data_IF_390070531713
#
_entry.id   IF_390070531713
#
_cell.length_a   1.000
_cell.length_b   1.000
_cell.length_c   1.000
_cell.angle_alpha   90.00
_cell.angle_beta   90.00
_cell.angle_gamma   90.00
#
_symmetry.space_group_name_H-M   'P 1'
#
loop_
_entity.id
_entity.type
_entity.pdbx_description
1 polymer ?
#
# COMPACT_ATOMS: atom_id res chain seq x y z
N UNK A 1 -20.79 11.98 -48.90
CA UNK A 1 -20.29 10.88 -47.78
C UNK A 1 -21.16 11.18 -46.70
N UNK A 2 -21.83 10.43 -46.02
CA UNK A 2 -22.31 10.51 -44.62
C UNK A 2 -21.23 9.99 -43.74
N UNK A 3 -20.48 10.43 -43.21
CA UNK A 3 -20.00 9.99 -41.25
C UNK A 3 -20.92 9.49 -40.81
N UNK A 4 -21.19 8.24 -40.71
CA UNK A 4 -22.07 7.67 -39.86
C UNK A 4 -21.27 8.06 -38.71
N UNK A 5 -22.08 8.81 -37.72
CA UNK A 5 -21.42 8.84 -36.07
C UNK A 5 -21.24 7.94 -35.50
N UNK A 6 -20.39 7.09 -35.47
CA UNK A 6 -20.00 6.45 -34.45
C UNK A 6 -20.88 6.68 -32.78
N UNK A 7 -21.60 5.38 -32.30
CA UNK A 7 -22.58 5.58 -31.50
C UNK A 7 -21.50 5.08 -30.24
N UNK A 8 -20.58 6.09 -29.34
CA UNK A 8 -19.97 5.87 -28.21
C UNK A 8 -20.77 5.16 -26.97
N UNK A 9 -20.44 4.28 -26.95
CA UNK A 9 -20.68 3.42 -25.57
C UNK A 9 -20.63 4.30 -24.81
N UNK A 10 -21.97 4.66 -24.03
CA UNK A 10 -22.04 5.34 -22.71
C UNK A 10 -21.42 4.27 -21.66
N UNK A 11 -20.30 4.99 -20.80
CA UNK A 11 -19.77 4.75 -20.04
C UNK A 11 -20.65 4.45 -18.90
N UNK A 12 -20.79 3.12 -18.22
CA UNK A 12 -22.10 3.26 -17.18
C UNK A 12 -21.49 3.25 -16.02
N UNK A 13 -21.81 3.78 -15.06
CA UNK A 13 -21.38 4.04 -13.73
C UNK A 13 -21.63 3.05 -12.95
N UNK A 14 -20.59 2.22 -12.38
CA UNK A 14 -20.86 1.21 -11.69
C UNK A 14 -20.54 1.38 -10.11
N UNK A 15 -20.67 0.48 -8.93
CA UNK A 15 -20.65 0.45 -8.03
C UNK A 15 -19.38 -0.51 -7.68
N UNK A 16 -18.02 0.20 -7.26
CA UNK A 16 -17.05 -0.20 -7.05
C UNK A 16 -16.79 -0.51 -5.41
N UNK A 17 -16.16 -1.72 -5.29
CA UNK A 17 -15.68 -2.02 -4.27
C UNK A 17 -13.88 -1.97 -4.14
N UNK A 18 -13.13 -1.59 -2.60
CA UNK A 18 -11.93 -1.22 -2.47
C UNK A 18 -11.89 -1.90 -0.60
N UNK A 19 -10.98 -2.82 -0.87
CA UNK A 19 -10.71 -4.22 0.06
C UNK A 19 -9.32 -3.15 0.85
N UNK A 20 -9.63 -3.02 2.11
CA UNK A 20 -7.73 -2.74 3.12
C UNK A 20 -8.26 -3.58 3.81
N UNK A 21 -7.10 -3.84 3.86
CA UNK A 21 -6.45 -5.26 4.84
C UNK A 21 -6.26 -4.59 6.28
N UNK A 22 -6.79 -4.84 7.28
CA UNK A 22 -6.42 -4.60 8.43
C UNK A 22 -5.48 -4.99 9.08
N UNK A 23 -4.67 -4.68 9.27
CA UNK A 23 -3.08 -5.02 9.50
C UNK A 23 -3.80 -5.58 11.31
N UNK A 24 -2.53 -6.11 11.72
CA UNK A 24 -2.40 -7.03 13.69
C UNK A 24 -2.60 -5.49 14.33
N UNK A 25 -3.45 -5.44 15.51
CA UNK A 25 -3.33 -4.31 16.46
C UNK A 25 -3.55 -3.23 15.70
N UNK A 26 -3.97 -2.98 14.47
CA UNK A 26 -4.47 -1.51 13.81
C UNK A 26 -6.05 -1.49 14.87
N UNK A 27 -6.09 -0.13 14.68
CA UNK A 27 -7.72 -0.01 15.30
C UNK A 27 -8.18 0.92 14.19
N UNK A 28 -9.54 0.27 14.31
CA UNK A 28 -10.68 0.72 13.28
C UNK A 28 -11.57 1.92 13.78
N UNK A 29 -11.04 3.00 12.61
CA UNK A 29 -12.05 4.29 13.04
C UNK A 29 -13.46 4.54 12.82
N UNK A 30 -14.05 3.27 11.55
CA UNK A 30 -15.20 3.43 11.04
C UNK A 30 -16.21 2.13 11.30
N UNK A 31 -17.21 2.40 11.07
CA UNK A 31 -18.12 1.03 11.30
C UNK A 31 -18.87 0.59 10.21
N UNK A 32 -19.80 -0.27 10.12
CA UNK A 32 -20.78 -0.67 8.83
C UNK A 32 -21.73 0.17 8.39
N UNK A 33 -21.59 0.56 7.29
CA UNK A 33 -22.65 1.54 6.98
C UNK A 33 -22.07 2.73 7.35
N UNK A 34 -21.36 3.24 7.77
CA UNK A 34 -20.96 4.95 7.84
C UNK A 34 -20.76 4.90 6.35
N UNK A 35 -20.65 6.42 6.37
CA UNK A 35 -19.92 7.12 5.03
C UNK A 35 -18.99 7.98 5.21
N UNK A 36 -18.08 7.75 4.96
CA UNK A 36 -16.35 8.25 4.56
C UNK A 36 -16.39 9.60 3.65
N UNK A 37 -15.51 10.58 3.72
CA UNK A 37 -15.10 11.59 2.34
C UNK A 37 -13.32 11.22 2.50
N UNK A 38 -13.36 11.29 1.41
CA UNK A 38 -11.51 11.44 1.00
C UNK A 38 -10.65 11.93 1.91
N UNK A 39 -9.48 11.69 2.74
CA UNK A 39 -8.89 11.51 3.30
C UNK A 39 -9.34 11.28 4.94
N UNK A 40 -10.54 11.23 4.97
CA UNK A 40 -11.11 10.55 6.66
C UNK A 40 -10.37 9.51 6.73
N UNK A 41 -10.19 9.37 8.39
CA UNK A 41 -9.24 8.31 8.81
C UNK A 41 -9.91 7.25 8.96
N UNK A 42 -9.39 5.92 8.46
CA UNK A 42 -10.27 4.43 8.75
C UNK A 42 -9.58 3.61 9.38
N UNK A 43 -8.43 3.49 9.35
CA UNK A 43 -7.61 2.82 10.38
C UNK A 43 -6.08 3.70 10.87
N UNK A 44 -5.93 3.32 12.10
CA UNK A 44 -4.55 3.80 13.31
C UNK A 44 -3.80 2.79 13.52
N UNK A 45 -2.38 2.63 12.57
CA UNK A 45 -1.66 1.54 12.85
C UNK A 45 -0.74 2.09 14.19
N UNK A 46 -0.20 1.54 15.72
CA UNK A 46 0.73 2.17 16.07
C UNK A 46 2.02 1.61 15.49
N UNK A 47 3.32 2.24 15.21
CA UNK A 47 4.30 1.35 14.40
C UNK A 47 5.05 1.08 15.77
N UNK A 48 5.43 -0.38 16.02
CA UNK A 48 6.33 -0.74 16.90
C UNK A 48 7.39 -1.29 15.48
N UNK A 49 8.58 -1.07 17.02
CA UNK A 49 9.95 -1.45 16.14
C UNK A 49 10.57 -2.45 17.05
N UNK A 50 10.94 -3.36 15.96
CA UNK A 50 11.45 -4.59 17.24
C UNK A 50 13.10 -3.96 17.28
N UNK A 51 13.80 -3.90 18.17
CA UNK A 51 15.11 -3.02 18.76
C UNK A 51 15.65 -4.82 19.48
N UNK A 52 17.11 -4.47 18.97
CA UNK A 52 17.74 -6.10 19.64
C UNK A 52 18.78 -5.40 20.52
N UNK A 53 19.46 -5.64 21.10
CA UNK A 53 20.26 -5.28 22.59
C UNK A 53 20.92 -6.68 22.78
N UNK A 54 22.12 -6.12 22.92
CA UNK A 54 23.74 -7.64 23.15
C UNK A 54 23.49 -7.54 24.62
N UNK A 55 22.92 -8.94 25.25
CA UNK A 55 23.83 -9.72 26.26
C UNK A 55 23.84 -10.68 26.22
N UNK A 56 24.92 -11.27 25.15
CA UNK A 56 25.69 -11.98 24.94
C UNK A 56 26.47 -12.98 25.93
N UNK A 57 26.80 -11.62 27.10
CA UNK A 57 28.21 -12.04 27.95
C UNK A 57 27.17 -12.66 29.31
N UNK A 58 25.94 -12.74 29.56
CA UNK A 58 24.75 -12.74 30.15
C UNK A 58 23.97 -14.33 29.82
N UNK A 59 23.68 -14.53 29.01
CA UNK A 59 22.95 -15.08 28.15
C UNK A 59 23.91 -16.34 27.85
N UNK A 60 25.13 -16.80 27.01
CA UNK A 60 26.13 -17.09 26.54
C UNK A 60 26.15 -18.51 27.70
N UNK A 61 26.00 -17.97 28.83
CA UNK A 61 25.92 -18.95 30.21
C UNK A 61 24.83 -19.86 30.56
N UNK A 62 23.88 -19.40 29.98
CA UNK A 62 22.52 -20.31 30.15
C UNK A 62 22.34 -21.46 29.06
N UNK A 63 21.51 -22.45 30.17
CA UNK A 63 22.00 -23.54 28.84
C UNK A 63 20.72 -23.31 27.90
N UNK A 64 20.68 -24.29 26.95
CA UNK A 64 19.48 -24.09 25.92
C UNK A 64 17.84 -24.43 26.30
N UNK A 65 17.88 -25.17 27.52
CA UNK A 65 16.86 -25.55 28.41
C UNK A 65 15.83 -24.54 28.57
N UNK A 66 16.98 -23.58 29.33
CA UNK A 66 16.61 -22.07 30.07
C UNK A 66 16.51 -20.66 29.36
N UNK A 67 16.91 -20.97 28.49
CA UNK A 67 16.84 -19.94 27.44
C UNK A 67 15.44 -20.11 26.38
N UNK A 68 15.04 -21.42 26.38
CA UNK A 68 13.91 -21.33 26.19
C UNK A 68 12.70 -21.12 27.26
N UNK A 69 12.92 -21.52 28.44
CA UNK A 69 12.07 -21.07 29.59
C UNK A 69 11.84 -19.54 29.50
N UNK A 70 13.05 -19.05 29.82
CA UNK A 70 12.83 -17.58 29.59
C UNK A 70 11.91 -17.11 28.37
N UNK A 71 12.46 -17.66 27.05
CA UNK A 71 11.20 -16.92 26.13
C UNK A 71 9.81 -17.46 26.08
N UNK A 72 9.55 -18.52 26.59
CA UNK A 72 8.56 -19.15 26.89
C UNK A 72 7.38 -18.23 28.21
N UNK A 73 8.47 -18.07 29.14
CA UNK A 73 8.02 -17.38 29.96
C UNK A 73 7.48 -15.60 30.14
N UNK A 74 8.23 -15.12 29.28
CA UNK A 74 8.77 -13.31 29.16
C UNK A 74 7.87 -13.21 27.65
N UNK A 75 7.87 -14.07 26.57
CA UNK A 75 7.64 -13.67 25.52
C UNK A 75 5.89 -12.93 25.16
N UNK A 76 5.95 -11.51 24.76
CA UNK A 76 4.58 -11.42 24.63
C UNK A 76 4.20 -10.20 26.05
N UNK A 77 5.25 -10.01 27.08
CA UNK A 77 5.10 -9.71 28.43
C UNK A 77 5.87 -8.09 27.81
N UNK A 78 4.89 -7.40 28.74
CA UNK A 78 5.40 -5.59 29.02
C UNK A 78 5.92 -5.06 30.13
N UNK A 79 7.57 -4.49 29.89
CA UNK A 79 8.30 -4.65 30.65
C UNK A 79 8.77 -2.76 30.90
N UNK A 80 9.32 -2.09 31.63
CA UNK A 80 9.71 -0.95 32.00
C UNK A 80 11.18 -1.32 31.99
N UNK A 81 12.19 0.35 31.47
CA UNK A 81 13.38 0.21 31.41
C UNK A 81 13.96 -0.16 33.02
N UNK A 82 14.69 -1.20 33.02
CA UNK A 82 15.34 -1.27 34.61
C UNK A 82 14.22 -2.75 35.57
N UNK A 83 12.93 -3.25 34.79
CA UNK A 83 12.53 -4.50 35.19
C UNK A 83 13.29 -5.53 35.67
N UNK A 84 13.57 -6.45 36.17
CA UNK A 84 13.76 -7.62 36.21
C UNK A 84 13.77 -8.47 35.47
N UNK A 85 14.15 -8.96 34.27
CA UNK A 85 13.81 -9.50 33.15
C UNK A 85 14.25 -11.39 33.88
N UNK A 86 15.04 -11.31 34.54
CA UNK A 86 15.66 -12.89 34.94
C UNK A 86 16.52 -12.70 36.25
N UNK A 87 16.59 -13.85 36.94
CA UNK A 87 17.52 -13.87 38.13
C UNK A 87 18.36 -15.27 38.03
N UNK A 88 19.71 -15.61 37.96
CA UNK A 88 20.09 -16.69 37.67
C UNK A 88 19.92 -17.09 39.14
N UNK A 89 19.68 -17.75 39.66
CA UNK A 89 19.30 -19.15 41.37
C UNK A 89 20.99 -19.49 41.15
N UNK A 90 21.38 -18.89 42.35
CA UNK A 90 23.08 -18.84 42.97
C UNK A 90 23.70 -18.09 44.37
N UNK A 91 23.99 -18.68 44.88
CA UNK A 91 24.79 -17.92 45.89
C UNK A 91 24.85 -16.37 46.15
N UNK A 92 25.37 -15.61 44.49
CA UNK A 92 25.52 -14.46 44.33
C UNK A 92 24.82 -14.29 42.83
N UNK A 93 23.27 -14.18 43.06
CA UNK A 93 22.61 -14.15 41.72
C UNK A 93 23.02 -13.08 40.59
N UNK A 94 22.97 -13.12 39.49
CA UNK A 94 23.36 -12.14 38.34
C UNK A 94 22.25 -12.17 38.18
N UNK A 95 21.98 -10.92 37.61
CA UNK A 95 20.32 -10.22 37.33
C UNK A 95 20.22 -9.73 35.84
N UNK A 96 19.55 -10.20 35.04
CA UNK A 96 19.50 -9.57 33.73
C UNK A 96 18.13 -8.44 33.97
N UNK A 97 18.49 -7.53 34.04
CA UNK A 97 16.97 -6.38 33.37
C UNK A 97 16.97 -6.31 31.97
N UNK A 98 15.41 -5.48 32.01
CA UNK A 98 15.17 -4.98 30.94
C UNK A 98 15.80 -3.59 30.30
N UNK A 99 16.81 -3.39 29.26
CA UNK A 99 17.21 -2.46 28.81
C UNK A 99 16.46 -1.23 28.41
N UNK A 100 14.91 -1.41 27.88
CA UNK A 100 14.10 -0.65 27.81
C UNK A 100 12.63 -0.94 27.89
N UNK A 101 11.81 0.14 28.03
CA UNK A 101 10.36 -0.17 27.76
C UNK A 101 9.95 -0.91 27.00
N UNK A 102 9.19 -1.58 26.78
CA UNK A 102 8.30 -2.14 25.99
C UNK A 102 7.83 -3.74 25.74
N UNK A 103 7.74 -4.60 24.91
CA UNK A 103 7.14 -5.71 24.75
C UNK A 103 8.59 -6.87 24.72
N UNK A 104 8.64 -7.70 25.37
CA UNK A 104 9.73 -8.83 25.55
C UNK A 104 9.57 -9.64 24.08
N UNK A 105 10.14 -10.04 23.11
CA UNK A 105 10.28 -10.57 21.61
C UNK A 105 10.37 -11.90 21.59
N UNK A 106 11.61 -12.18 22.70
CA UNK A 106 12.31 -13.49 22.54
C UNK A 106 13.83 -13.19 22.65
N UNK A 107 14.93 -14.36 22.51
CA UNK A 107 16.25 -14.10 22.10
C UNK A 107 16.29 -14.48 20.99
N UNK A 108 17.28 -13.98 20.22
CA UNK A 108 17.40 -14.24 18.68
C UNK A 108 18.61 -15.22 18.99
N UNK A 109 19.08 -15.98 17.78
CA UNK A 109 20.18 -16.72 17.55
C UNK A 109 21.97 -16.05 17.98
N UNK A 110 21.72 -15.07 17.50
CA UNK A 110 22.98 -14.07 18.38
C UNK A 110 23.05 -13.54 19.88
N UNK A 111 22.21 -14.04 20.68
CA UNK A 111 21.97 -14.17 22.06
C UNK A 111 21.85 -12.50 21.81
N UNK A 112 21.06 -11.55 21.25
CA UNK A 112 20.69 -10.61 21.64
C UNK A 112 18.94 -10.70 22.45
N UNK A 113 18.50 -9.85 23.08
CA UNK A 113 17.44 -9.69 23.53
C UNK A 113 16.48 -9.03 22.91
N UNK A 114 15.20 -9.11 22.37
CA UNK A 114 14.97 -8.65 21.50
C UNK A 114 13.09 -7.76 22.05
N UNK A 115 13.06 -6.53 21.99
CA UNK A 115 11.90 -5.72 22.28
C UNK A 115 11.28 -4.79 21.44
N UNK A 116 10.00 -5.13 21.29
CA UNK A 116 9.16 -4.48 20.50
C UNK A 116 8.63 -3.21 21.16
N UNK A 117 9.22 -2.07 20.79
CA UNK A 117 9.23 -0.90 21.23
C UNK A 117 7.73 -0.22 20.53
N UNK A 118 6.69 0.11 21.26
CA UNK A 118 5.59 1.25 20.61
C UNK A 118 6.63 2.58 20.22
N UNK A 119 6.72 3.12 19.24
CA UNK A 119 7.39 4.42 18.73
C UNK A 119 6.55 5.30 19.05
N UNK A 120 5.53 5.01 19.25
CA UNK A 120 4.95 6.59 19.83
C UNK A 120 3.88 6.96 18.44
N UNK A 121 4.72 6.97 17.24
CA UNK A 121 4.90 7.08 15.77
C UNK A 121 2.86 6.36 15.28
N UNK A 122 2.23 7.10 14.59
CA UNK A 122 0.70 6.48 14.13
C UNK A 122 0.96 6.56 12.66
N UNK A 123 0.34 5.41 11.69
CA UNK A 123 0.67 5.62 10.99
C UNK A 123 -1.38 5.36 10.50
N UNK A 124 -1.62 6.40 9.68
CA UNK A 124 -2.87 6.21 9.39
C UNK A 124 -3.34 6.02 7.84
N UNK A 125 -4.24 4.73 8.22
CA UNK A 125 -4.72 4.81 6.57
C UNK A 125 -6.29 5.23 6.33
N UNK A 126 -6.34 6.51 5.32
CA UNK A 126 -7.32 7.19 4.70
C UNK A 126 -8.15 6.40 4.22
N UNK A 127 -9.23 7.24 3.51
CA UNK A 127 -10.46 6.86 2.60
C UNK A 127 -9.91 7.40 1.47
N UNK A 128 -9.07 6.97 0.30
CA UNK A 128 -9.02 7.63 -1.50
C UNK A 128 -10.16 8.59 -1.69
N UNK A 129 -10.80 8.24 -1.48
CA UNK A 129 -12.34 8.87 -1.89
C UNK A 129 -13.66 8.69 -0.89
N UNK A 130 -14.28 9.28 -1.61
CA UNK A 130 -16.08 9.60 -0.61
C UNK A 130 -16.66 8.28 -1.16
N UNK A 131 -16.87 7.43 0.25
CA UNK A 131 -17.43 6.04 -0.14
C UNK A 131 -18.37 5.71 1.25
N UNK A 132 -18.64 4.54 0.85
CA UNK A 132 -19.37 3.72 1.84
C UNK A 132 -18.85 2.82 2.17
N UNK A 133 -18.74 2.73 3.81
CA UNK A 133 -18.23 1.47 4.61
C UNK A 133 -19.51 0.33 4.52
N UNK A 134 -19.13 -1.04 3.55
CA UNK A 134 -19.82 -2.29 3.49
C UNK A 134 -20.01 -2.97 4.69
N UNK A 135 -18.32 -3.35 4.85
CA UNK A 135 -18.20 -3.98 5.85
C UNK A 135 -16.86 -4.15 6.72
N UNK A 136 -17.15 -4.01 7.88
CA UNK A 136 -15.54 -4.12 8.83
C UNK A 136 -15.97 -5.62 9.06
N UNK A 137 -14.50 -6.47 9.23
CA UNK A 137 -14.52 -7.49 9.94
C UNK A 137 -12.93 -7.44 11.10
N UNK A 138 -12.20 -8.73 11.32
CA UNK A 138 -11.07 -8.64 12.21
C UNK A 138 -9.87 -8.88 11.43
N UNK A 139 -10.05 -8.52 9.78
CA UNK A 139 -8.88 -8.88 8.53
C UNK A 139 -9.03 -8.00 7.80
N UNK A 140 -10.16 -7.46 6.98
CA UNK A 140 -10.57 -6.87 6.04
C UNK A 140 -11.54 -5.55 6.43
N UNK A 141 -11.67 -4.39 5.65
CA UNK A 141 -12.50 -3.04 5.64
C UNK A 141 -13.03 -3.19 4.36
N UNK A 142 -13.91 -3.41 3.91
CA UNK A 142 -14.78 -2.67 2.03
C UNK A 142 -15.15 -1.73 2.37
N UNK A 143 -14.72 -0.94 1.00
CA UNK A 143 -15.76 0.60 0.88
C UNK A 143 -16.37 0.12 -0.24
N UNK A 144 -17.10 1.03 -0.51
CA UNK A 144 -17.86 0.91 -1.93
C UNK A 144 -17.79 2.06 -2.38
N UNK A 145 -18.00 2.78 -3.50
CA UNK A 145 -17.93 3.88 -4.30
C UNK A 145 -18.11 4.29 -5.29
N UNK A 146 -18.59 4.86 -5.80
CA UNK A 146 -19.25 5.21 -7.84
C UNK A 146 -17.65 5.28 -8.39
N UNK A 147 -17.81 4.24 -9.40
CA UNK A 147 -17.01 4.22 -10.60
C UNK A 147 -17.33 4.12 -11.99
N UNK A 148 -16.46 5.05 -13.21
CA UNK A 148 -16.35 4.69 -14.24
C UNK A 148 -15.55 3.42 -14.10
N UNK A 149 -16.20 2.10 -15.03
CA UNK A 149 -14.80 0.92 -14.78
C UNK A 149 -14.54 0.76 -16.72
N UNK A 150 -13.67 0.80 -16.88
CA UNK A 150 -12.49 0.71 -18.05
C UNK A 150 -11.72 -1.00 -17.79
N UNK A 151 -11.90 -2.26 -18.82
CA UNK A 151 -11.56 -2.96 -18.86
C UNK A 151 -9.92 -3.04 -19.79
N UNK A 152 -8.99 -3.60 -19.74
CA UNK A 152 -7.23 -3.88 -20.42
C UNK A 152 -6.77 -5.02 -19.70
N UNK A 153 -5.67 -5.02 -20.34
CA UNK A 153 -4.53 -5.57 -20.07
C UNK A 153 -3.25 -5.45 -19.19
N UNK A 154 -3.48 -6.01 -18.50
CA UNK A 154 -2.25 -5.88 -17.44
C UNK A 154 -0.65 -6.36 -17.75
N UNK A 155 0.36 -4.89 -17.88
CA UNK A 155 1.65 -5.26 -18.47
C UNK A 155 2.32 -5.70 -17.87
N UNK A 156 2.18 -4.42 -16.29
CA UNK A 156 3.21 -4.98 -14.90
C UNK A 156 2.27 -4.73 -14.06
N UNK A 157 2.37 -5.92 -13.32
CA UNK A 157 1.52 -6.37 -12.28
C UNK A 157 1.42 -5.50 -11.53
N UNK A 158 0.05 -4.67 -10.76
CA UNK A 158 0.12 -3.82 -9.54
C UNK A 158 -1.18 -3.33 -9.33
N UNK A 159 -1.40 -2.56 -7.92
CA UNK A 159 -2.69 -1.56 -7.51
C UNK A 159 -1.97 -0.65 -7.01
N UNK A 160 -2.85 0.17 -7.75
CA UNK A 160 -2.40 1.49 -7.17
C UNK A 160 -3.32 2.71 -7.32
N UNK A 161 -3.95 4.04 -6.16
CA UNK A 161 -4.66 4.56 -6.27
C UNK A 161 -3.80 6.16 -6.70
N UNK A 162 -4.30 7.34 -7.60
CA UNK A 162 -3.07 7.75 -7.93
C UNK A 162 -4.40 9.24 -8.60
N UNK A 163 -4.40 10.29 -9.33
CA UNK A 163 -4.43 11.57 -9.72
C UNK A 163 -4.36 11.64 -11.08
N UNK A 164 -5.13 12.09 -11.88
CA UNK A 164 -4.82 12.40 -13.10
C UNK A 164 -5.50 13.37 -13.94
N UNK A 165 -4.92 14.45 -14.63
CA UNK A 165 -5.43 15.45 -15.51
C UNK A 165 -6.52 14.43 -16.67
N UNK A 166 -5.92 13.35 -16.80
CA UNK A 166 -6.32 12.52 -18.22
C UNK A 166 -5.44 12.78 -19.45
N UNK A 167 -4.86 14.10 -19.40
CA UNK A 167 -4.02 14.15 -20.46
C UNK A 167 -2.74 13.27 -20.89
N UNK A 168 -3.33 13.49 -22.51
CA UNK A 168 -2.20 12.42 -22.78
C UNK A 168 -0.38 13.14 -22.87
N UNK A 169 0.94 11.97 -22.73
CA UNK A 169 1.55 12.95 -22.45
C UNK A 169 2.59 11.85 -23.23
N UNK A 170 3.40 12.45 -24.53
CA UNK A 170 3.66 11.39 -25.37
C UNK A 170 5.71 11.93 -25.67
N UNK A 171 5.91 13.05 -24.84
CA UNK A 171 7.50 13.69 -24.40
C UNK A 171 7.81 13.44 -23.39
N UNK A 172 8.71 12.61 -23.18
CA UNK A 172 9.96 12.74 -21.75
C UNK A 172 9.67 13.94 -21.42
N UNK A 173 9.84 15.44 -22.20
CA UNK A 173 10.24 16.64 -21.29
C UNK A 173 8.93 16.82 -20.98
N UNK A 174 7.71 16.31 -20.93
CA UNK A 174 6.23 16.43 -19.97
C UNK A 174 6.10 16.05 -18.88
N UNK A 175 7.32 14.87 -18.36
CA UNK A 175 7.17 14.24 -17.05
C UNK A 175 8.31 15.07 -16.36
N UNK A 176 7.62 16.01 -15.57
CA UNK A 176 7.88 16.81 -14.91
C UNK A 176 7.72 16.60 -12.59
N UNK A 177 8.38 16.68 -11.83
CA UNK A 177 7.63 16.25 -10.59
C UNK A 177 6.42 16.24 -10.66
N UNK A 178 6.07 17.28 -10.57
CA UNK A 178 4.46 17.77 -10.63
C UNK A 178 3.54 16.30 -10.75
N UNK A 179 4.01 15.36 -11.49
CA UNK A 179 2.84 14.02 -11.60
C UNK A 179 3.74 12.88 -10.49
N UNK A 180 4.71 13.21 -9.50
CA UNK A 180 5.03 11.95 -8.90
C UNK A 180 3.47 11.68 -8.14
N UNK A 181 2.99 10.76 -8.28
CA UNK A 181 2.13 10.06 -7.39
C UNK A 181 0.74 10.15 -8.71
N UNK A 182 0.46 10.65 -9.75
CA UNK A 182 -0.42 10.38 -10.78
C UNK A 182 -0.33 9.27 -11.62
N UNK A 183 -1.38 9.18 -11.76
CA UNK A 183 -1.75 8.05 -12.85
C UNK A 183 -1.51 8.36 -14.58
N UNK A 184 -0.05 8.31 -15.38
CA UNK A 184 -0.51 9.09 -16.91
C UNK A 184 -0.81 8.68 -18.05
N UNK A 185 -1.50 8.84 -18.94
CA UNK A 185 -1.62 8.68 -20.07
C UNK A 185 -0.54 8.64 -21.21
N UNK A 186 -0.19 7.79 -22.23
CA UNK A 186 0.69 8.32 -22.82
C UNK A 186 0.09 7.05 -24.11
N UNK A 187 -0.17 7.85 -25.57
CA UNK A 187 0.10 6.37 -26.77
C UNK A 187 1.21 6.14 -27.06
N UNK A 188 2.35 7.06 -26.96
CA UNK A 188 3.80 6.66 -27.22
C UNK A 188 5.08 6.32 -26.22
N UNK A 189 5.17 5.55 -26.07
CA UNK A 189 6.22 5.14 -24.78
C UNK A 189 7.45 4.38 -25.11
N UNK A 190 8.59 4.85 -24.65
CA UNK A 190 9.89 4.30 -25.15
C UNK A 190 10.70 4.07 -23.72
N UNK A 191 11.69 2.95 -23.57
CA UNK A 191 12.01 2.83 -22.79
C UNK A 191 12.95 3.90 -22.09
N UNK A 192 13.81 4.47 -22.43
CA UNK A 192 14.00 6.00 -21.67
C UNK A 192 12.69 6.99 -21.24
N UNK A 193 11.27 6.45 -21.83
CA UNK A 193 9.71 7.58 -21.07
C UNK A 193 10.06 6.25 -19.80
N UNK A 194 9.84 5.17 -19.99
CA UNK A 194 9.81 4.41 -18.69
C UNK A 194 10.17 4.89 -17.32
N UNK A 195 11.93 4.97 -17.89
CA UNK A 195 13.10 5.37 -16.98
C UNK A 195 12.63 6.81 -16.35
N UNK A 196 12.14 7.68 -16.96
CA UNK A 196 11.62 8.73 -16.60
C UNK A 196 10.57 8.95 -15.86
N UNK A 197 9.20 8.31 -16.20
CA UNK A 197 8.06 8.21 -15.40
C UNK A 197 8.64 7.44 -13.41
N UNK A 198 9.21 6.73 -13.66
CA UNK A 198 9.42 6.18 -12.58
C UNK A 198 10.57 6.71 -11.98
N UNK A 199 11.77 7.86 -12.22
CA UNK A 199 12.25 8.65 -11.45
C UNK A 199 11.72 9.73 -10.72
N UNK A 200 10.62 10.07 -11.74
CA UNK A 200 9.52 11.22 -11.30
C UNK A 200 8.42 10.86 -10.26
N UNK A 201 8.01 9.18 -10.06
CA UNK A 201 7.33 8.66 -9.11
C UNK A 201 5.74 8.68 -9.71
N UNK A 202 5.71 8.61 -10.73
CA UNK A 202 4.50 8.41 -11.13
C UNK A 202 3.82 6.86 -10.70
N UNK A 203 2.59 7.28 -10.21
CA UNK A 203 1.79 5.74 -9.77
C UNK A 203 1.55 4.57 -10.26
N UNK A 204 1.36 5.02 -11.53
CA UNK A 204 0.89 3.89 -12.81
C UNK A 204 0.76 4.57 -14.06
N UNK A 205 0.89 4.55 -15.19
CA UNK A 205 0.34 4.10 -16.89
C UNK A 205 -0.31 2.94 -17.89
N UNK A 206 -1.32 3.98 -18.03
CA UNK A 206 -1.98 3.33 -18.90
C UNK A 206 -1.66 3.90 -20.38
N UNK A 207 -2.12 3.04 -21.60
CA UNK A 207 -1.59 3.12 -22.65
C UNK A 207 -2.76 2.55 -23.70
N UNK A 208 -2.85 3.03 -24.88
CA UNK A 208 -3.61 1.66 -25.60
C UNK A 208 -2.84 0.61 -26.45
N UNK A 209 -3.78 -0.29 -26.81
CA UNK A 209 -3.27 -1.05 -27.50
C UNK A 209 -2.88 -1.03 -29.06
N UNK A 210 -2.13 -1.12 -30.18
CA UNK A 210 -1.27 -2.55 -29.65
C UNK A 210 -0.05 -1.84 -29.07
N UNK A 211 0.60 -3.18 -27.60
CA UNK A 211 1.84 -2.17 -27.40
C UNK A 211 3.18 -2.91 -28.18
N UNK A 212 4.15 -1.99 -28.19
CA UNK A 212 5.60 -2.58 -28.66
C UNK A 212 6.35 -3.23 -28.07
N UNK A 213 6.10 -2.29 -26.75
CA UNK A 213 7.07 -2.42 -25.99
C UNK A 213 6.87 -3.40 -24.91
N UNK A 214 7.81 -4.36 -24.77
CA UNK A 214 8.41 -5.56 -23.24
C UNK A 214 8.48 -5.24 -21.88
N UNK A 215 7.57 -4.42 -21.10
CA UNK A 215 7.76 -3.78 -19.78
C UNK A 215 8.22 -5.06 -18.98
N UNK A 216 8.06 -6.22 -19.65
CA UNK A 216 8.76 -7.64 -18.65
C UNK A 216 10.21 -6.82 -18.36
N UNK A 217 11.03 -7.09 -19.73
CA UNK A 217 12.14 -6.74 -20.14
C UNK A 217 12.54 -5.28 -18.99
N UNK A 218 11.56 -4.79 -18.81
CA UNK A 218 12.04 -3.17 -18.36
C UNK A 218 12.27 -2.97 -16.84
N UNK A 219 11.60 -4.08 -16.27
CA UNK A 219 11.51 -4.08 -14.56
C UNK A 219 10.91 -3.00 -14.08
N UNK A 220 9.80 -2.42 -14.77
CA UNK A 220 9.46 -0.86 -14.62
C UNK A 220 8.48 -1.48 -12.79
N UNK A 221 9.32 -0.04 -12.03
CA UNK A 221 8.69 -0.40 -10.69
C UNK A 221 7.25 -0.04 -10.55
N UNK A 222 6.13 0.35 -11.32
CA UNK A 222 4.74 0.67 -11.04
C UNK A 222 4.17 0.36 -11.82
N UNK A 223 2.32 0.15 -11.56
CA UNK A 223 2.00 -0.68 -12.65
C UNK A 223 1.27 -0.41 -14.22
N UNK A 224 1.32 -0.92 -14.78
CA UNK A 224 1.03 -0.54 -16.48
C UNK A 224 -0.19 -1.23 -16.93
N UNK A 225 -1.18 -0.67 -17.70
CA UNK A 225 -1.82 -1.26 -18.44
C UNK A 225 -2.15 -0.89 -19.32
N UNK A 226 -2.52 -1.65 -20.46
CA UNK A 226 -2.92 -1.20 -21.85
C UNK A 226 -4.42 -1.49 -21.87
N UNK A 227 -5.07 -0.52 -22.69
CA UNK A 227 -6.81 -0.68 -22.85
C UNK A 227 -6.68 -0.95 -24.55
N UNK A 228 -7.89 -1.65 -24.97
CA UNK A 228 -8.32 -1.80 -26.58
C UNK A 228 -8.58 -0.25 -26.46
N UNK A 229 -8.54 0.11 -28.14
CA UNK A 229 -8.54 0.96 -28.55
C UNK A 229 -9.82 1.29 -28.76
N UNK A 230 -10.97 0.57 -28.40
CA UNK A 230 -12.45 1.32 -27.56
C UNK A 230 -12.58 2.03 -26.72
N UNK A 231 -11.86 0.98 -25.44
CA UNK A 231 -11.88 1.20 -24.45
C UNK A 231 -10.92 2.70 -23.78
N UNK A 232 -9.50 2.86 -24.73
CA UNK A 232 -9.19 4.11 -24.81
C UNK A 232 -9.90 5.23 -25.44
N UNK A 233 -10.55 5.20 -26.61
CA UNK A 233 -11.18 6.21 -27.21
C UNK A 233 -12.14 6.09 -26.19
N UNK A 234 -13.06 5.78 -25.63
CA UNK A 234 -14.32 5.82 -24.56
C UNK A 234 -13.58 6.43 -23.58
N UNK A 235 -12.53 6.32 -22.89
CA UNK A 235 -11.72 7.15 -21.61
C UNK A 235 -11.62 8.05 -22.35
N UNK A 236 -11.24 8.83 -23.16
CA UNK A 236 -9.97 9.98 -23.72
C UNK A 236 -10.96 10.67 -24.09
N UNK A 237 -12.38 10.00 -25.18
CA UNK A 237 -13.21 11.62 -25.36
C UNK A 237 -14.97 11.63 -24.94
N UNK A 238 -14.74 10.32 -23.89
CA UNK A 238 -15.76 10.40 -23.53
C UNK A 238 -15.94 11.01 -21.87
N UNK A 239 -14.90 11.80 -21.58
CA UNK A 239 -14.90 12.52 -20.43
C UNK A 239 -14.75 14.09 -20.64
N UNK A 240 -15.04 14.82 -20.09
CA UNK A 240 -14.75 16.46 -19.81
C UNK A 240 -13.14 16.65 -19.31
N UNK A 241 -12.30 16.58 -20.10
CA UNK A 241 -11.21 16.60 -19.77
C UNK A 241 -10.78 17.90 -18.29
N UNK A 242 -11.68 18.52 -18.28
CA UNK A 242 -11.23 19.48 -17.36
C UNK A 242 -11.31 19.01 -15.47
N UNK A 243 -9.75 19.33 -14.88
CA UNK A 243 -9.63 18.80 -13.39
C UNK A 243 -9.17 17.84 -13.19
N UNK A 244 -8.44 17.49 -11.90
CA UNK A 244 -8.09 16.10 -11.89
C UNK A 244 -8.72 15.33 -11.06
N UNK A 245 -8.42 14.09 -11.42
CA UNK A 245 -9.45 12.48 -11.25
C UNK A 245 -8.73 11.93 -10.41
N UNK A 246 -9.64 11.41 -9.32
CA UNK A 246 -9.29 10.02 -8.65
C UNK A 246 -9.65 8.94 -9.78
N UNK A 247 -8.00 7.71 -9.45
CA UNK A 247 -8.62 6.84 -10.05
C UNK A 247 -7.39 5.49 -9.29
N UNK A 248 -8.44 4.47 -9.60
CA UNK A 248 -7.72 3.04 -8.96
C UNK A 248 -6.94 2.36 -10.26
N UNK A 249 -5.77 2.26 -10.37
CA UNK A 249 -5.47 1.49 -11.50
C UNK A 249 -4.72 -0.06 -11.09
N UNK A 250 -6.00 -1.34 -11.36
CA UNK A 250 -5.44 -2.67 -10.90
C UNK A 250 -5.00 -3.39 -11.70
N UNK A 251 -4.22 -2.77 -12.27
CA UNK A 251 -2.92 -4.11 -13.41
C UNK A 251 -3.41 -5.36 -13.27
N UNK A 252 -3.23 -6.14 -12.20
CA UNK A 252 -3.68 -7.44 -12.08
C UNK A 252 -4.46 -8.05 -12.37
N UNK A 253 -5.46 -7.50 -12.32
CA UNK A 253 -6.70 -7.70 -13.13
C UNK A 253 -7.26 -7.24 -13.94
N UNK A 254 -6.64 -6.26 -15.06
CA UNK A 254 -6.55 -5.32 -16.60
C UNK A 254 -8.02 -4.48 -15.90
N UNK A 255 -7.79 -3.83 -14.77
CA UNK A 255 -9.18 -2.82 -14.50
C UNK A 255 -8.67 -1.36 -14.03
N UNK A 256 -9.42 -0.76 -14.80
CA UNK A 256 -9.03 1.34 -14.33
C UNK A 256 -10.07 1.44 -13.84
N UNK A 257 -10.63 2.03 -12.75
CA UNK A 257 -11.47 2.86 -12.11
C UNK A 257 -11.56 4.41 -12.00
N UNK A 258 -12.36 5.25 -12.57
CA UNK A 258 -12.13 6.35 -12.67
C UNK A 258 -13.43 6.90 -11.89
N UNK A 259 -13.37 7.35 -10.40
CA UNK A 259 -14.09 7.75 -9.61
C UNK A 259 -15.21 8.69 -10.01
N UNK A 260 -16.24 8.46 -9.94
CA UNK A 260 -17.36 9.71 -10.20
C UNK A 260 -18.01 10.37 -8.68
N UNK A 261 -17.38 11.89 -8.86
CA UNK A 261 -18.22 12.56 -7.30
C UNK A 261 -19.58 12.43 -7.72
#
# INVERSE_FOLDING_TARGET
MTVKKKKLSKSVVVRSKWLVRIPEGARVEVSSGMKVKKGEVLLVCELAKISSYNESSFLSRMSSGRLKELNDSLCGKEFKEGDLLFADGGLFPKKLFSPCSGNFCGVDEFLNIQFQLIIGARKEITAPVDSKVLRVDKEELVLEFKSLKYEGTGLVSGKVWGESDMKIRNKISELTSALAGNIIFATEVSPAYVIKAEVVGVAGLVIPEPVEIDFKEMEAGFPVMSLAKTEWDNLVTGQPLEGERRMLLNSKVGRLLLVVQ
#
